data_IF_305633816316
#
_entry.id   IF_305633816316
#
_cell.length_a   1.000
_cell.length_b   1.000
_cell.length_c   1.000
_cell.angle_alpha   90.00
_cell.angle_beta   90.00
_cell.angle_gamma   90.00
#
_symmetry.space_group_name_H-M   'P 1'
#
loop_
_entity.id
_entity.type
_entity.pdbx_description
1 polymer ?
#
# COMPACT_ATOMS: atom_id res chain seq x y z
N UNK A 1 -12.33 4.47 -8.26
CA UNK A 1 -13.08 5.79 -8.86
C UNK A 1 -12.51 7.16 -7.59
N UNK A 2 -12.51 7.25 -6.68
CA UNK A 2 -12.44 8.40 -5.58
C UNK A 2 -10.87 8.52 -5.14
N UNK A 3 -10.13 7.83 -5.66
CA UNK A 3 -8.41 8.01 -5.44
C UNK A 3 -8.25 8.92 -6.53
N UNK A 4 -8.38 8.59 -8.12
CA UNK A 4 -8.12 9.88 -9.08
C UNK A 4 -8.75 10.74 -8.65
N UNK A 5 -10.44 10.60 -8.46
CA UNK A 5 -10.81 11.87 -8.18
C UNK A 5 -10.13 12.83 -7.64
N UNK A 6 -9.35 12.32 -5.92
CA UNK A 6 -9.06 13.00 -5.15
C UNK A 6 -7.69 13.94 -5.69
N UNK A 7 -7.20 12.66 -6.00
CA UNK A 7 -6.12 13.51 -6.91
C UNK A 7 -6.09 14.59 -7.68
N UNK A 8 -7.23 14.68 -8.80
CA UNK A 8 -7.64 15.82 -9.57
C UNK A 8 -7.92 16.63 -8.90
N UNK A 9 -8.59 16.80 -8.16
CA UNK A 9 -9.31 17.82 -6.86
C UNK A 9 -7.52 18.38 -6.03
N UNK A 10 -7.18 17.31 -5.63
CA UNK A 10 -5.36 18.21 -5.15
C UNK A 10 -4.55 18.82 -6.36
N UNK A 11 -4.63 18.57 -7.58
CA UNK A 11 -4.02 18.78 -8.85
C UNK A 11 -4.43 20.09 -9.15
N UNK A 12 -6.33 20.21 -8.95
CA UNK A 12 -6.42 21.67 -9.25
C UNK A 12 -6.75 22.84 -8.33
N UNK A 13 -6.97 22.52 -6.91
CA UNK A 13 -7.39 23.40 -5.94
C UNK A 13 -5.94 23.54 -5.02
N UNK A 14 -4.87 22.54 -5.23
CA UNK A 14 -3.66 22.50 -4.34
C UNK A 14 -3.78 21.82 -3.03
N UNK A 15 -2.92 21.72 -2.04
CA UNK A 15 -2.90 20.94 -1.44
C UNK A 15 -2.99 21.88 -0.13
N UNK A 16 -3.08 23.03 0.10
CA UNK A 16 -3.63 24.05 1.10
C UNK A 16 -4.37 24.97 0.61
N UNK A 17 -5.23 25.69 1.82
CA UNK A 17 -6.26 26.97 0.92
C UNK A 17 -5.77 27.68 2.23
N UNK A 18 -5.87 29.28 1.83
CA UNK A 18 -5.68 30.17 2.66
C UNK A 18 -6.69 30.96 3.28
N UNK A 19 -6.94 30.79 4.21
CA UNK A 19 -8.71 31.91 4.95
C UNK A 19 -8.10 33.06 5.01
N UNK A 20 -8.90 33.89 5.27
CA UNK A 20 -8.74 35.77 5.86
C UNK A 20 -9.65 35.47 7.27
N UNK A 21 -9.06 36.40 8.35
CA UNK A 21 -9.36 35.83 9.34
C UNK A 21 -9.39 37.22 9.79
N UNK A 22 -9.69 37.72 11.04
CA UNK A 22 -9.62 39.31 11.55
C UNK A 22 -8.45 39.21 11.88
N UNK A 23 -7.67 38.42 12.20
CA UNK A 23 -6.05 38.23 12.75
C UNK A 23 -5.32 38.05 11.53
N UNK A 24 -5.76 38.03 10.25
CA UNK A 24 -4.91 37.78 9.22
C UNK A 24 -4.87 36.45 8.35
N UNK A 25 -4.06 36.10 7.46
CA UNK A 25 -4.56 35.27 6.88
C UNK A 25 -3.85 33.89 7.46
N UNK A 26 -4.42 32.78 7.35
CA UNK A 26 -4.39 31.18 8.13
C UNK A 26 -4.53 30.15 6.82
N UNK A 27 -3.82 29.57 6.82
CA UNK A 27 -3.04 28.02 6.06
C UNK A 27 -3.74 27.16 6.52
N UNK A 28 -4.82 25.95 5.42
CA UNK A 28 -5.31 25.48 6.21
C UNK A 28 -4.99 23.91 5.29
N UNK A 29 -5.05 22.90 5.66
CA UNK A 29 -5.04 21.95 4.97
C UNK A 29 -6.19 21.65 3.96
N UNK A 30 -6.21 21.34 2.40
CA UNK A 30 -7.21 20.46 2.00
C UNK A 30 -7.63 19.53 2.26
N UNK A 31 -9.08 19.50 2.83
CA UNK A 31 -10.02 17.91 3.05
C UNK A 31 -9.65 16.83 2.07
N UNK A 32 -9.79 16.99 0.79
CA UNK A 32 -9.00 16.24 -0.04
C UNK A 32 -7.93 15.24 0.00
N UNK A 33 -7.38 16.10 0.45
CA UNK A 33 -5.52 15.22 0.84
C UNK A 33 -5.64 14.41 1.94
N UNK A 34 -6.37 14.57 3.25
CA UNK A 34 -6.71 13.85 3.99
C UNK A 34 -7.59 12.37 3.58
N UNK A 35 -8.55 12.76 2.74
CA UNK A 35 -9.37 11.98 2.32
C UNK A 35 -8.81 10.95 1.24
N UNK A 36 -7.42 11.09 0.44
CA UNK A 36 -6.74 10.33 -0.53
C UNK A 36 -6.51 10.10 0.56
N UNK A 37 -5.52 9.90 1.27
CA UNK A 37 -4.72 9.25 2.44
C UNK A 37 -5.18 8.05 2.85
N UNK A 38 -6.87 8.56 3.26
CA UNK A 38 -7.60 7.11 3.91
C UNK A 38 -7.87 6.57 3.10
N UNK A 39 -8.62 6.54 1.81
CA UNK A 39 -8.75 6.09 0.38
C UNK A 39 -7.37 4.75 0.05
N UNK A 40 -6.24 5.64 0.24
CA UNK A 40 -5.00 4.91 -0.21
C UNK A 40 -4.48 3.53 0.59
N UNK A 41 -5.08 4.17 2.20
CA UNK A 41 -5.05 3.18 3.35
C UNK A 41 -5.70 1.69 3.16
N UNK A 42 -7.23 2.09 2.43
CA UNK A 42 -7.79 1.57 2.13
C UNK A 42 -8.06 0.04 0.96
N UNK A 43 -7.69 1.32 -0.05
CA UNK A 43 -6.92 0.61 -0.94
C UNK A 43 -5.91 -0.68 -0.87
N UNK A 44 -4.86 -0.51 -0.25
CA UNK A 44 -3.83 -0.98 0.43
C UNK A 44 -4.47 -2.50 1.37
N UNK A 45 -5.10 -2.20 1.94
CA UNK A 45 -6.04 -3.21 3.06
C UNK A 45 -6.35 -4.39 2.24
N UNK A 46 -7.24 -3.62 1.37
CA UNK A 46 -7.67 -4.68 0.16
C UNK A 46 -6.80 -5.76 -0.36
N UNK A 47 -6.24 -4.90 -1.05
CA UNK A 47 -4.94 -5.99 -1.67
C UNK A 47 -4.17 -6.76 -0.44
N UNK A 48 -3.90 -6.88 0.71
CA UNK A 48 -3.86 -7.81 1.10
C UNK A 48 -4.68 -8.82 1.79
N UNK A 49 -5.86 -8.40 1.17
CA UNK A 49 -7.36 -9.74 1.60
C UNK A 49 -7.16 -10.38 0.65
N UNK A 50 -6.91 -10.05 -0.70
CA UNK A 50 -6.55 -10.65 -2.26
C UNK A 50 -5.42 -10.94 -1.97
N UNK A 51 -4.61 -11.31 -1.53
CA UNK A 51 -3.32 -12.09 -1.84
C UNK A 51 -2.35 -11.25 -2.52
N UNK A 52 -2.48 -10.01 -2.65
CA UNK A 52 -1.55 -9.74 -3.78
C UNK A 52 -0.25 -9.11 -2.85
N UNK A 53 0.10 -9.12 -2.28
CA UNK A 53 1.08 -8.13 -1.53
C UNK A 53 1.95 -9.67 -0.81
N UNK A 54 3.11 -9.41 -1.28
CA UNK A 54 4.61 -10.62 -1.16
C UNK A 54 3.89 -11.27 0.55
N UNK A 55 3.69 -10.81 1.44
CA UNK A 55 3.10 -10.92 2.56
C UNK A 55 2.16 -11.96 2.99
N UNK A 56 1.18 -11.78 1.84
CA UNK A 56 -0.10 -12.08 1.77
C UNK A 56 -0.78 -13.93 1.58
N UNK A 57 0.57 -13.78 0.35
CA UNK A 57 0.85 -15.46 -0.09
C UNK A 57 1.55 -16.24 1.10
N UNK A 58 0.55 -17.28 1.38
CA UNK A 58 1.21 -18.21 1.79
C UNK A 58 2.57 -18.77 1.45
N UNK A 59 3.62 -19.04 2.05
CA UNK A 59 4.76 -19.19 1.87
C UNK A 59 4.58 -20.69 1.14
N UNK A 60 5.46 -20.87 0.43
CA UNK A 60 5.19 -22.02 -0.64
C UNK A 60 6.29 -22.91 -0.17
N UNK A 61 5.45 -23.78 1.56
CA UNK A 61 6.51 -24.90 1.94
C UNK A 61 7.07 -25.48 0.56
N UNK A 62 8.42 -25.67 0.61
CA UNK A 62 8.98 -27.12 0.17
C UNK A 62 8.51 -27.93 1.31
N UNK A 63 7.77 -28.61 1.34
CA UNK A 63 8.11 -29.52 2.23
C UNK A 63 9.26 -30.53 2.40
N UNK A 64 10.34 -30.04 3.03
CA UNK A 64 11.48 -30.69 3.12
C UNK A 64 11.44 -32.28 4.09
N UNK A 65 10.56 -32.89 3.44
CA UNK A 65 9.81 -34.01 4.02
C UNK A 65 10.31 -35.28 2.73
N UNK A 66 11.43 -35.40 2.29
CA UNK A 66 12.22 -36.39 1.50
C UNK A 66 13.38 -35.91 1.50
N UNK A 67 14.62 -35.91 2.53
CA UNK A 67 15.83 -36.21 2.28
C UNK A 67 15.83 -37.58 1.32
N UNK A 68 15.50 -37.50 0.11
CA UNK A 68 16.51 -38.30 -0.68
C UNK A 68 17.84 -38.05 -0.70
N UNK A 69 18.41 -39.45 -0.03
CA UNK A 69 19.58 -39.49 0.19
C UNK A 69 20.50 -39.18 -1.78
N UNK A 70 21.29 -37.92 -1.53
CA UNK A 70 21.63 -37.16 -2.73
C UNK A 70 21.82 -38.64 -3.68
N UNK A 71 21.63 -39.22 -4.78
CA UNK A 71 21.65 -40.19 -5.77
C UNK A 71 23.72 -40.36 -6.10
N UNK A 72 24.01 -39.18 -6.10
CA UNK A 72 25.76 -39.17 -5.85
C UNK A 72 25.98 -39.96 -4.71
N UNK A 73 25.65 -39.96 -3.47
CA UNK A 73 26.17 -40.34 -2.49
C UNK A 73 27.14 -42.30 -2.71
N UNK A 74 25.96 -42.66 -3.69
CA UNK A 74 26.28 -44.21 -3.87
C UNK A 74 27.60 -44.62 -4.89
N UNK A 75 28.69 -43.30 -5.43
CA UNK A 75 29.04 -43.61 -6.45
C UNK A 75 30.61 -42.56 -5.73
N UNK A 76 30.75 -41.81 -4.58
CA UNK A 76 31.91 -41.44 -3.85
C UNK A 76 31.62 -41.32 -2.15
N UNK A 77 31.62 -42.52 -1.91
CA UNK A 77 32.01 -43.29 -0.85
C UNK A 77 33.63 -43.13 -0.31
#
# INVERSE_FOLDING_TARGET
>A
ADILQLRDTIAMEGRTYTVQTDGGFLIKPHPAVAMLADADRRFKSYLVEFGLTPAARTKVNTHDGNKEEDPLSQFFG
#
